data_IF_847427202690
#
_entry.id   IF_847427202690
#
_cell.length_a   1.000
_cell.length_b   1.000
_cell.length_c   1.000
_cell.angle_alpha   90.00
_cell.angle_beta   90.00
_cell.angle_gamma   90.00
#
_symmetry.space_group_name_H-M   'P 1'
#
loop_
_entity.id
_entity.type
_entity.pdbx_description
1 polymer ?
#
# COMPACT_ATOMS: atom_id res chain seq x y z
N UNK A 1 -14.15 51.49 -17.90
CA UNK A 1 -13.14 51.31 -17.23
C UNK A 1 -12.90 49.66 -16.74
N UNK A 2 -14.08 48.93 -17.17
CA UNK A 2 -12.98 47.57 -16.75
C UNK A 2 -13.22 46.35 -17.59
N UNK A 3 -12.43 46.55 -18.85
CA UNK A 3 -12.25 45.59 -19.57
C UNK A 3 -10.70 45.22 -19.70
N UNK A 4 -9.76 45.98 -19.22
CA UNK A 4 -8.10 46.24 -18.85
C UNK A 4 -7.72 45.91 -17.93
N UNK A 5 -9.17 46.36 -16.94
CA UNK A 5 -8.57 45.44 -15.22
C UNK A 5 -8.68 43.83 -15.53
N UNK A 6 -10.15 43.52 -16.34
CA UNK A 6 -10.22 41.91 -16.20
C UNK A 6 -9.02 40.80 -16.72
N UNK A 7 -8.44 41.85 -17.70
CA UNK A 7 -7.58 41.03 -18.64
C UNK A 7 -6.14 40.96 -17.81
N UNK A 8 -5.77 42.04 -16.84
CA UNK A 8 -4.94 41.79 -16.35
C UNK A 8 -5.02 40.75 -15.12
N UNK A 9 -5.87 40.53 -14.37
CA UNK A 9 -6.01 39.69 -13.25
C UNK A 9 -6.39 38.30 -13.96
N UNK A 10 -6.54 37.79 -15.25
CA UNK A 10 -6.81 36.84 -15.99
C UNK A 10 -5.11 36.49 -16.26
N UNK A 11 -4.11 37.59 -16.58
CA UNK A 11 -2.85 36.88 -17.38
C UNK A 11 -2.22 36.85 -15.71
N UNK A 12 -2.22 37.34 -14.96
CA UNK A 12 -1.74 37.15 -13.61
C UNK A 12 -2.03 36.13 -13.25
N UNK A 13 -3.75 35.59 -12.87
CA UNK A 13 -3.78 34.01 -12.98
C UNK A 13 -3.24 33.04 -13.27
N UNK A 14 -3.13 32.92 -14.75
CA UNK A 14 -2.52 32.25 -15.47
C UNK A 14 -0.93 32.15 -15.35
N UNK A 15 -0.50 32.94 -14.69
CA UNK A 15 1.24 33.07 -14.44
C UNK A 15 1.58 32.37 -13.04
N UNK A 16 0.22 32.65 -12.39
CA UNK A 16 0.47 31.72 -10.65
C UNK A 16 -0.10 30.40 -10.82
N UNK A 17 -0.46 30.39 -11.85
CA UNK A 17 -0.86 28.89 -12.16
C UNK A 17 0.16 28.01 -12.82
N UNK A 18 0.73 29.07 -13.49
CA UNK A 18 2.02 27.99 -14.24
C UNK A 18 3.03 28.09 -13.17
N UNK A 19 2.77 28.91 -12.31
CA UNK A 19 3.74 28.80 -11.20
C UNK A 19 3.89 27.43 -10.25
N UNK A 20 2.36 27.72 -10.20
CA UNK A 20 2.18 26.44 -8.94
C UNK A 20 2.97 25.02 -9.76
N UNK A 21 2.22 25.11 -11.29
CA UNK A 21 2.49 23.57 -11.74
C UNK A 21 3.99 23.45 -11.85
N UNK A 22 4.90 24.23 -12.17
CA UNK A 22 6.16 24.03 -12.38
C UNK A 22 6.98 24.02 -10.79
N UNK A 23 6.23 24.91 -9.63
CA UNK A 23 6.98 24.46 -7.96
C UNK A 23 6.17 22.81 -8.19
N UNK A 24 5.24 22.30 -8.13
CA UNK A 24 4.49 21.11 -8.09
C UNK A 24 5.57 20.24 -9.00
N UNK A 25 6.04 20.44 -10.34
CA UNK A 25 6.88 19.57 -10.50
C UNK A 25 8.18 18.87 -10.22
N UNK A 26 8.89 20.60 -9.54
CA UNK A 26 9.89 20.28 -9.20
C UNK A 26 10.14 19.84 -7.35
N UNK A 27 8.97 19.49 -6.99
CA UNK A 27 8.68 18.86 -5.35
C UNK A 27 8.42 17.42 -5.77
N UNK A 28 7.46 17.22 -7.11
CA UNK A 28 7.51 15.95 -7.06
C UNK A 28 9.17 15.25 -8.42
N UNK A 29 9.63 15.98 -8.72
CA UNK A 29 10.75 15.55 -9.26
C UNK A 29 11.46 15.39 -7.97
N UNK A 30 11.92 15.95 -6.87
CA UNK A 30 12.84 16.19 -5.91
C UNK A 30 12.29 14.64 -4.68
N UNK A 31 11.33 14.72 -5.07
CA UNK A 31 10.15 13.63 -3.84
C UNK A 31 11.01 11.81 -4.69
N UNK A 32 10.98 11.81 -5.93
CA UNK A 32 11.08 11.13 -7.10
C UNK A 32 12.42 10.52 -6.53
N UNK A 33 13.47 11.72 -6.32
CA UNK A 33 15.02 11.49 -6.82
C UNK A 33 15.40 11.17 -5.58
N UNK A 34 14.54 11.78 -3.90
CA UNK A 34 15.01 10.97 -2.59
C UNK A 34 14.42 9.43 -2.40
N UNK A 35 13.57 9.27 -3.06
CA UNK A 35 12.79 8.06 -2.75
C UNK A 35 13.67 6.65 -4.05
N UNK A 36 13.86 7.41 -5.19
CA UNK A 36 15.06 6.32 -6.19
C UNK A 36 16.50 6.61 -5.49
N UNK A 37 16.50 7.23 -4.28
CA UNK A 37 18.13 7.18 -3.65
C UNK A 37 19.03 5.59 -3.33
N UNK A 38 19.92 5.50 -3.26
CA UNK A 38 20.12 4.25 -2.33
C UNK A 38 19.68 4.15 -0.96
N UNK A 39 19.48 5.48 0.02
CA UNK A 39 18.70 5.67 0.72
C UNK A 39 17.08 5.34 0.78
N UNK A 40 16.37 5.93 0.12
CA UNK A 40 15.24 5.40 -0.50
C UNK A 40 15.14 4.13 -0.64
N UNK A 41 16.01 3.33 -1.38
CA UNK A 41 16.09 2.07 -1.56
C UNK A 41 16.36 0.83 -0.30
N UNK A 42 17.21 1.21 0.62
CA UNK A 42 17.44 0.95 1.77
C UNK A 42 15.70 0.99 2.81
N UNK A 43 15.52 2.09 2.47
CA UNK A 43 14.30 2.17 3.35
C UNK A 43 13.21 1.42 2.77
N UNK A 44 13.00 1.80 1.70
CA UNK A 44 11.64 0.44 1.27
C UNK A 44 12.39 -0.90 1.32
N UNK A 45 13.51 -1.50 1.27
CA UNK A 45 13.79 -2.94 1.61
C UNK A 45 13.25 -2.87 3.23
N UNK A 46 13.79 -2.15 3.95
CA UNK A 46 13.68 -1.85 5.14
C UNK A 46 12.41 -2.19 5.78
N UNK A 47 11.37 -1.24 5.70
CA UNK A 47 10.26 -0.48 6.19
C UNK A 47 9.41 -1.96 5.45
N UNK A 48 9.24 -2.61 4.32
CA UNK A 48 8.02 -3.16 3.40
C UNK A 48 8.89 -4.87 3.87
N UNK A 49 9.95 -5.23 3.77
CA UNK A 49 10.95 -6.47 3.73
C UNK A 49 10.78 -6.79 2.33
N UNK A 50 10.49 -6.09 1.29
CA UNK A 50 10.74 -6.29 -0.19
C UNK A 50 12.02 -6.97 -0.59
N UNK A 51 12.44 -7.90 -0.81
CA UNK A 51 13.95 -8.46 -1.28
C UNK A 51 14.00 -8.39 -3.04
N UNK A 52 12.51 -8.15 -3.49
CA UNK A 52 12.96 -8.45 -5.24
C UNK A 52 13.85 -6.65 -5.76
N UNK A 53 15.03 -6.47 -6.25
CA UNK A 53 15.71 -5.17 -6.21
C UNK A 53 14.71 -5.02 -7.25
N UNK A 54 14.56 -5.55 -8.46
CA UNK A 54 14.04 -4.65 -9.64
C UNK A 54 12.73 -4.38 -9.26
N UNK A 55 11.61 -4.73 -8.39
CA UNK A 55 10.53 -4.59 -7.58
C UNK A 55 10.96 -2.97 -7.08
N UNK A 56 11.86 -2.66 -6.39
CA UNK A 56 12.28 -1.76 -5.10
C UNK A 56 12.77 -0.81 -6.19
N UNK A 57 13.49 -0.93 -7.07
CA UNK A 57 14.42 -0.02 -8.12
C UNK A 57 13.13 0.72 -8.99
N UNK A 58 12.09 -0.03 -9.41
CA UNK A 58 10.81 0.62 -10.01
C UNK A 58 9.77 1.65 -9.22
N UNK A 59 9.20 1.01 -7.84
CA UNK A 59 8.98 1.75 -7.16
C UNK A 59 9.18 2.86 -6.23
N UNK A 60 10.86 2.84 -6.19
CA UNK A 60 11.51 4.05 -5.74
C UNK A 60 11.48 5.38 -7.04
N UNK A 61 11.26 4.79 -8.63
CA UNK A 61 11.54 5.73 -9.58
C UNK A 61 10.28 5.94 -9.95
N UNK A 62 9.23 5.16 -9.11
CA UNK A 62 7.75 5.89 -9.42
C UNK A 62 7.30 7.14 -8.52
N UNK A 63 8.57 7.41 -7.07
CA UNK A 63 8.31 8.12 -6.43
C UNK A 63 7.50 7.13 -4.87
N UNK A 64 7.44 6.09 -5.15
CA UNK A 64 6.53 5.54 -3.73
C UNK A 64 7.30 5.50 -2.90
N UNK A 65 6.83 5.69 -1.28
CA UNK A 65 7.69 5.73 -0.17
C UNK A 65 7.49 4.26 0.37
N UNK A 66 7.90 4.38 1.59
CA UNK A 66 7.66 3.06 2.30
C UNK A 66 6.70 3.17 2.98
N UNK A 67 5.95 4.27 3.91
CA UNK A 67 4.83 4.35 4.25
C UNK A 67 3.94 4.59 2.93
N UNK A 68 3.61 4.55 2.33
CA UNK A 68 2.84 4.10 0.92
C UNK A 68 2.64 3.02 0.60
N UNK A 69 3.60 2.42 0.24
CA UNK A 69 3.19 1.24 0.26
C UNK A 69 2.87 -0.30 1.54
N UNK A 70 3.76 0.22 2.76
CA UNK A 70 3.49 -0.17 3.59
C UNK A 70 1.54 -0.33 3.76
N UNK A 71 1.14 0.68 3.96
CA UNK A 71 -0.73 1.32 4.03
C UNK A 71 -1.26 -0.25 2.83
N UNK A 72 -0.75 -0.01 1.36
CA UNK A 72 -1.10 -0.69 0.28
C UNK A 72 -0.96 -2.38 0.60
N UNK A 73 -0.05 -2.52 1.40
CA UNK A 73 0.42 -4.14 1.36
C UNK A 73 -0.27 -4.79 3.24
N UNK A 74 -0.14 -4.12 4.01
CA UNK A 74 -0.86 -4.39 5.38
C UNK A 74 -2.41 -4.45 5.22
N UNK A 75 -3.18 -3.31 4.89
CA UNK A 75 -4.47 -3.77 4.60
C UNK A 75 -4.74 -4.61 4.07
N UNK A 76 -4.69 -5.49 2.94
CA UNK A 76 -5.14 -6.98 2.45
C UNK A 76 -4.97 -7.79 3.64
N UNK A 77 -3.57 -7.78 4.36
CA UNK A 77 -3.38 -9.13 5.21
C UNK A 77 -4.74 -8.84 6.56
N UNK A 78 -5.21 -7.45 6.96
CA UNK A 78 -5.74 -7.06 8.28
C UNK A 78 -7.40 -7.83 7.57
N UNK A 79 -7.43 -7.66 6.46
CA UNK A 79 -8.65 -8.09 5.56
C UNK A 79 -9.01 -9.23 5.97
N UNK A 80 -8.27 -9.94 5.41
CA UNK A 80 -8.01 -11.61 5.68
C UNK A 80 -7.92 -11.90 7.11
N UNK A 81 -6.81 -11.42 7.90
CA UNK A 81 -7.65 -11.50 9.46
C UNK A 81 -8.72 -11.52 9.51
N UNK A 82 -9.83 -10.59 9.24
CA UNK A 82 -10.62 -10.24 9.90
C UNK A 82 -11.83 -10.77 8.79
N UNK A 83 -11.30 -11.78 8.15
CA UNK A 83 -12.46 -12.48 6.82
C UNK A 83 -13.54 -13.15 8.05
N UNK A 84 -13.19 -13.38 9.31
CA UNK A 84 -14.21 -14.06 10.07
C UNK A 84 -14.20 -12.76 11.07
N UNK A 85 -15.68 -13.52 12.06
CA UNK A 85 -16.48 -12.24 12.86
C UNK A 85 -15.47 -12.14 13.98
N UNK A 86 -14.32 -12.97 14.36
CA UNK A 86 -13.55 -12.95 15.56
C UNK A 86 -11.90 -13.21 14.74
N UNK A 87 -11.31 -12.27 14.78
CA UNK A 87 -9.71 -12.36 14.93
C UNK A 87 -9.18 -12.50 16.60
N UNK A 88 -9.54 -13.69 17.15
CA UNK A 88 -8.93 -13.94 18.33
C UNK A 88 -7.27 -13.65 18.76
N UNK A 89 -6.73 -13.58 20.08
CA UNK A 89 -5.39 -13.69 20.40
C UNK A 89 -4.42 -14.41 19.79
N UNK A 90 -4.61 -15.71 19.52
CA UNK A 90 -4.13 -16.82 18.54
C UNK A 90 -4.12 -16.37 17.31
N UNK A 91 -4.90 -16.03 16.53
CA UNK A 91 -4.85 -15.37 15.08
C UNK A 91 -4.06 -14.40 15.41
N UNK A 92 -4.32 -13.79 15.78
CA UNK A 92 -3.46 -12.04 15.54
C UNK A 92 -2.24 -12.38 16.11
N UNK A 93 -1.71 -13.11 17.25
CA UNK A 93 -0.10 -13.71 17.28
C UNK A 93 -0.06 -14.54 16.26
N UNK A 94 -0.14 -15.07 15.59
CA UNK A 94 0.10 -16.08 14.28
C UNK A 94 0.05 -14.95 13.00
N UNK A 95 -0.34 -13.75 13.00
CA UNK A 95 -0.17 -12.99 11.76
C UNK A 95 0.74 -11.98 12.32
N UNK A 96 0.81 -11.72 13.37
CA UNK A 96 2.28 -10.57 13.96
C UNK A 96 3.48 -11.50 13.79
N UNK A 97 3.37 -12.89 13.88
CA UNK A 97 4.48 -13.89 13.60
C UNK A 97 4.79 -14.17 11.91
N UNK A 98 4.05 -14.38 11.60
CA UNK A 98 3.74 -14.15 10.03
C UNK A 98 4.91 -13.23 9.53
N UNK A 99 3.94 -11.73 9.88
CA UNK A 99 4.40 -10.35 9.71
C UNK A 99 5.83 -10.03 9.95
N UNK A 100 6.73 -10.84 10.63
CA UNK A 100 7.88 -10.36 10.88
C UNK A 100 8.50 -11.63 9.72
N UNK A 101 7.95 -12.80 9.00
CA UNK A 101 8.81 -13.76 8.20
C UNK A 101 8.23 -12.60 7.13
N UNK A 102 7.64 -12.15 6.77
CA UNK A 102 6.80 -11.03 5.67
C UNK A 102 8.42 -9.69 5.60
N UNK A 103 8.90 -9.64 6.73
CA UNK A 103 9.72 -8.57 6.81
C UNK A 103 9.16 -7.44 7.38
N UNK A 104 8.06 -7.77 8.16
CA UNK A 104 7.65 -6.06 8.82
C UNK A 104 8.48 -6.59 9.88
N UNK A 105 9.42 -5.41 10.46
CA UNK A 105 10.07 -5.42 11.81
C UNK A 105 9.63 -4.93 12.84
N UNK A 106 9.50 -5.40 14.17
CA UNK A 106 8.56 -4.60 15.47
C UNK A 106 9.32 -3.34 15.94
N UNK A 107 10.28 -2.84 15.32
CA UNK A 107 10.58 -1.45 15.14
C UNK A 107 10.45 -0.20 14.48
N UNK A 108 9.28 -0.41 13.45
CA UNK A 108 8.63 0.14 12.40
C UNK A 108 7.15 0.34 12.73
N UNK A 109 6.80 1.25 12.23
CA UNK A 109 5.56 2.04 11.85
C UNK A 109 4.50 0.80 11.56
N UNK A 110 4.79 0.31 10.60
CA UNK A 110 4.13 -0.57 10.02
C UNK A 110 3.76 -1.75 10.49
N UNK A 111 4.64 -2.26 12.12
CA UNK A 111 4.41 -2.96 13.12
C UNK A 111 3.12 -2.88 14.13
N UNK A 112 3.39 -1.55 14.52
CA UNK A 112 2.16 -0.58 15.46
C UNK A 112 1.08 -0.51 14.37
N UNK A 113 1.04 -0.27 13.29
CA UNK A 113 -0.13 -0.07 12.36
C UNK A 113 -0.80 -1.63 12.57
N UNK A 114 -0.06 -2.70 11.91
CA UNK A 114 -0.82 -3.95 12.17
C UNK A 114 -1.33 -4.14 13.35
N UNK A 115 -0.75 -4.26 14.28
CA UNK A 115 -0.79 -4.88 15.92
C UNK A 115 -2.36 -4.17 15.90
N UNK A 116 -2.43 -2.83 15.91
CA UNK A 116 -3.54 -2.12 16.16
C UNK A 116 -5.07 -2.14 15.45
N UNK A 117 -4.63 -2.85 14.43
CA UNK A 117 -5.87 -3.18 13.16
C UNK A 117 -6.09 -4.22 13.50
N UNK A 118 -5.17 -5.28 14.39
CA UNK A 118 -5.57 -6.92 14.42
C UNK A 118 -6.36 -6.82 15.67
N UNK A 119 -6.13 -5.87 16.71
CA UNK A 119 -6.51 -5.59 18.25
C UNK A 119 -7.76 -4.97 17.95
N UNK A 120 -8.27 -4.42 16.96
CA UNK A 120 -9.65 -3.47 16.77
C UNK A 120 -9.49 -3.33 15.37
N UNK A 121 -10.59 -4.20 14.80
CA UNK A 121 -10.95 -3.79 13.16
C UNK A 121 -11.02 -2.39 13.23
N UNK A 122 -10.37 -1.50 12.32
CA UNK A 122 -10.67 -0.11 11.84
C UNK A 122 -12.14 0.28 11.84
N UNK A 123 -12.70 0.87 12.16
CA UNK A 123 -13.83 1.84 12.16
C UNK A 123 -13.81 2.57 10.59
N UNK A 124 -14.60 1.85 9.53
CA UNK A 124 -15.12 1.96 8.26
C UNK A 124 -13.61 1.43 7.46
N UNK A 125 -13.43 -0.07 7.45
CA UNK A 125 -12.52 -0.29 6.92
C UNK A 125 -13.28 -0.85 5.70
N UNK A 126 -13.13 0.63 4.64
CA UNK A 126 -13.33 0.56 3.75
C UNK A 126 -12.29 0.34 2.57
N UNK A 127 -12.76 -0.90 1.84
CA UNK A 127 -12.17 -1.53 0.64
C UNK A 127 -12.19 -0.19 -0.68
N UNK A 128 -13.25 0.05 -0.37
CA UNK A 128 -13.20 1.32 -1.46
C UNK A 128 -12.13 2.17 -1.01
N UNK A 129 -11.48 3.22 -0.05
CA UNK A 129 -10.61 4.22 -0.30
C UNK A 129 -9.51 3.32 -1.06
N UNK A 130 -9.00 1.89 0.17
CA UNK A 130 -7.71 1.33 -0.32
C UNK A 130 -7.57 1.05 -1.87
N UNK A 131 -8.71 0.51 -2.41
CA UNK A 131 -9.05 0.53 -4.13
C UNK A 131 -8.46 1.61 -4.55
N UNK A 132 -8.94 2.83 -4.55
CA UNK A 132 -9.07 4.18 -5.54
C UNK A 132 -7.56 4.49 -4.63
N UNK A 133 -7.33 4.13 -3.90
CA UNK A 133 -5.75 4.37 -3.74
C UNK A 133 -4.46 3.52 -4.23
N UNK A 134 -4.70 2.19 -4.22
CA UNK A 134 -4.41 1.01 -5.20
C UNK A 134 -4.42 1.59 -6.62
N UNK A 135 -5.28 1.83 -7.03
CA UNK A 135 -5.87 2.17 -8.63
C UNK A 135 -4.88 2.97 -9.06
N UNK A 136 -4.86 4.23 -7.96
CA UNK A 136 -3.97 5.61 -8.75
C UNK A 136 -2.20 5.37 -8.51
N UNK A 137 -1.88 4.35 -7.82
CA UNK A 137 -0.54 3.80 -7.61
C UNK A 137 -0.54 3.13 -9.02
N UNK A 138 -1.41 1.92 -9.02
CA UNK A 138 -1.13 1.04 -10.28
C UNK A 138 -1.39 1.91 -11.79
N UNK A 139 -1.59 2.78 -11.78
CA UNK A 139 -1.64 3.42 -12.74
C UNK A 139 -0.41 4.13 -13.52
N UNK A 140 0.12 4.08 -12.51
CA UNK A 140 1.82 4.92 -12.53
C UNK A 140 2.75 3.51 -13.00
N UNK A 141 2.26 2.66 -12.38
CA UNK A 141 3.48 1.34 -12.81
C UNK A 141 3.72 0.60 -13.79
N UNK A 142 4.72 -0.22 -14.30
CA UNK A 142 4.78 -0.74 -15.45
C UNK A 142 3.77 -2.11 -15.23
N UNK A 143 3.09 -3.15 -16.25
CA UNK A 143 2.51 -3.83 -16.01
C UNK A 143 3.76 -5.35 -14.84
N UNK A 144 4.60 -4.97 -15.59
CA UNK A 144 5.86 -5.93 -14.62
C UNK A 144 5.52 -5.81 -13.16
N UNK A 145 5.62 -4.61 -12.72
CA UNK A 145 5.87 -4.60 -11.55
C UNK A 145 4.38 -4.42 -10.97
N UNK A 146 3.49 -4.01 -11.32
CA UNK A 146 1.99 -4.19 -11.07
C UNK A 146 1.85 -5.98 -10.78
N UNK A 147 2.17 -6.87 -11.90
CA UNK A 147 2.02 -8.37 -11.28
C UNK A 147 2.81 -8.85 -10.68
N UNK A 148 4.06 -8.33 -10.51
CA UNK A 148 4.99 -8.60 -9.24
C UNK A 148 3.88 -8.35 -7.91
N UNK A 149 3.89 -7.15 -7.38
CA UNK A 149 2.97 -7.37 -6.58
C UNK A 149 1.66 -7.19 -6.16
N UNK A 150 0.78 -8.01 -6.86
CA UNK A 150 -0.35 -8.48 -6.75
C UNK A 150 -0.15 -9.73 -6.51
N UNK A 151 1.00 -10.48 -7.05
CA UNK A 151 1.82 -12.18 -6.85
C UNK A 151 2.70 -12.07 -5.23
N UNK A 152 2.66 -11.05 -4.94
CA UNK A 152 3.63 -10.99 -4.03
C UNK A 152 2.41 -10.54 -2.68
N UNK A 153 1.67 -9.95 -2.91
CA UNK A 153 0.27 -9.51 -2.01
C UNK A 153 -0.21 -10.49 -1.91
N UNK A 154 -0.98 -11.47 -2.77
CA UNK A 154 -1.37 -12.85 -2.98
C UNK A 154 -0.72 -13.64 -1.93
N UNK A 155 0.20 -14.29 -2.02
CA UNK A 155 1.42 -14.86 -1.73
C UNK A 155 1.13 -14.68 -0.34
N UNK A 156 1.28 -13.28 0.48
CA UNK A 156 1.30 -12.74 1.27
C UNK A 156 -0.06 -13.25 2.15
N UNK A 157 -1.20 -12.66 1.71
CA UNK A 157 -2.58 -12.86 2.36
C UNK A 157 -2.78 -14.77 2.81
N UNK A 158 -2.56 -15.47 1.67
CA UNK A 158 -2.26 -16.64 1.83
C UNK A 158 -1.36 -17.25 2.73
N UNK A 159 -0.34 -16.94 3.50
CA UNK A 159 0.65 -17.22 4.27
C UNK A 159 -0.06 -16.77 5.28
N UNK A 160 -0.79 -15.83 5.48
CA UNK A 160 -1.30 -15.12 6.76
C UNK A 160 -2.62 -16.05 7.12
N UNK A 161 -3.21 -16.58 5.75
CA UNK A 161 -4.51 -16.87 5.88
C UNK A 161 -4.53 -18.79 6.64
N UNK A 162 -2.70 -19.38 6.04
CA UNK A 162 -2.44 -20.33 7.11
C UNK A 162 -2.15 -20.11 7.67
N UNK A 163 -1.75 -19.67 8.48
CA UNK A 163 -1.30 -19.09 9.58
C UNK A 163 -1.89 -18.91 10.99
N UNK A 164 -3.36 -18.08 10.50
CA UNK A 164 -4.28 -17.98 11.86
C UNK A 164 -4.81 -19.34 11.69
N UNK A 165 -4.71 -20.30 11.00
CA UNK A 165 -5.42 -21.53 11.07
C UNK A 165 -7.05 -21.59 10.98
N UNK A 166 -7.76 -20.97 10.65
CA UNK A 166 -9.26 -20.31 10.30
C UNK A 166 -9.96 -21.54 11.32
N UNK A 167 -10.75 -21.15 11.53
CA UNK A 167 -11.49 -22.33 12.87
C UNK A 167 -11.56 -23.88 12.87
N UNK A 168 -10.43 -24.26 12.38
CA UNK A 168 -10.43 -25.56 12.39
C UNK A 168 -9.06 -26.08 12.65
N UNK A 169 -8.01 -25.92 12.81
CA UNK A 169 -6.65 -25.43 13.52
C UNK A 169 -5.46 -26.77 12.38
N UNK A 170 -5.94 -26.82 11.17
CA UNK A 170 -5.23 -27.12 10.28
C UNK A 170 -4.55 -27.27 9.14
N UNK A 171 -3.94 -25.63 9.07
CA UNK A 171 -3.61 -24.90 8.39
C UNK A 171 -3.89 -24.70 6.68
N UNK A 172 -5.32 -24.66 6.84
CA UNK A 172 -6.16 -24.55 5.27
C UNK A 172 -6.94 -23.08 5.35
N UNK A 173 -6.91 -22.25 4.19
CA UNK A 173 -7.57 -21.43 3.94
C UNK A 173 -8.89 -21.06 4.17
N UNK A 174 -10.08 -20.93 5.09
CA UNK A 174 -11.02 -20.93 5.20
C UNK A 174 -12.50 -20.22 3.41
N UNK A 175 -13.28 -20.39 3.64
CA UNK A 175 -13.55 -20.41 2.73
C UNK A 175 -14.11 -18.59 2.27
N UNK A 176 -14.04 -18.02 3.32
CA UNK A 176 -14.10 -16.55 3.84
C UNK A 176 -12.94 -15.99 3.21
N UNK A 177 -11.77 -16.45 3.95
CA UNK A 177 -10.63 -15.67 3.95
C UNK A 177 -10.12 -16.23 2.37
N UNK A 178 -10.43 -17.08 1.71
CA UNK A 178 -10.20 -17.34 -0.01
C UNK A 178 -11.12 -16.23 -0.93
N UNK A 179 -12.12 -16.14 -0.48
CA UNK A 179 -13.12 -15.14 -0.85
C UNK A 179 -12.73 -13.60 -0.72
N UNK A 180 -12.13 -13.46 0.16
CA UNK A 180 -11.29 -11.77 0.90
C UNK A 180 -10.18 -11.82 -0.45
N UNK A 181 -9.18 -12.79 -0.36
CA UNK A 181 -8.18 -13.23 -1.01
C UNK A 181 -8.59 -12.13 -2.68
N UNK A 182 -9.40 -13.32 -2.92
CA UNK A 182 -9.73 -13.45 -4.43
C UNK A 182 -10.65 -12.34 -4.63
N UNK A 183 -11.13 -11.46 -3.88
CA UNK A 183 -11.90 -9.87 -4.51
C UNK A 183 -10.67 -8.97 -4.31
N UNK A 184 -9.78 -9.28 -3.37
CA UNK A 184 -8.53 -7.92 -3.25
C UNK A 184 -7.92 -7.93 -4.42
N UNK A 185 -7.63 -9.41 -4.76
CA UNK A 185 -6.47 -9.84 -6.59
C UNK A 185 -7.38 -9.11 -7.45
N UNK A 186 -8.69 -9.89 -7.60
CA UNK A 186 -9.38 -8.84 -8.38
C UNK A 186 -9.35 -7.27 -8.99
N UNK A 187 -9.30 -6.79 -7.47
CA UNK A 187 -9.63 -5.24 -7.13
C UNK A 187 -8.50 -4.43 -8.07
N UNK A 188 -7.20 -5.25 -7.30
CA UNK A 188 -5.77 -5.17 -7.87
C UNK A 188 -5.41 -5.35 -9.60
N UNK A 189 -6.08 -6.30 -10.33
CA UNK A 189 -6.32 -6.62 -11.45
C UNK A 189 -7.12 -5.47 -12.31
N UNK A 190 -8.15 -4.97 -11.94
CA UNK A 190 -8.75 -4.22 -12.34
C UNK A 190 -8.44 -2.94 -12.44
N UNK A 191 -7.37 -2.44 -12.06
CA UNK A 191 -6.76 -1.09 -12.07
C UNK A 191 -6.55 -0.36 -13.62
#
# INVERSE_FOLDING_TARGET
MTATNKLSDSARKAQTEKFFQQLEQQILQRLRNEASSPQGREELLRATGIHDEHLLDELGQLGVTADGLMALRLFPLVLVAWAEEKADESERNAVMTQAVRLGIREDTTAWVLLDQWLTKRPPGLGVDAWKQYTHEVFLTMSEVARNRLIQLTETQMTEVAKASGGHFGFGKVSKKEQAVIQQIVLSMKRC
#
